data_IF_066388507898
#
_entry.id   IF_066388507898
#
_cell.length_a   1.000
_cell.length_b   1.000
_cell.length_c   1.000
_cell.angle_alpha   90.00
_cell.angle_beta   90.00
_cell.angle_gamma   90.00
#
_symmetry.space_group_name_H-M   'P 1'
#
loop_
_entity.id
_entity.type
_entity.pdbx_description
1 polymer ?
#
# COMPACT_ATOMS: atom_id res chain seq x y z
N UNK A 1 -6.87 23.74 8.15
CA UNK A 1 -6.38 23.83 6.85
C UNK A 1 -6.03 22.08 6.01
N UNK A 2 -6.55 21.95 5.32
CA UNK A 2 -6.53 20.76 4.57
C UNK A 2 -4.77 20.58 4.12
N UNK A 3 -4.46 19.54 4.23
CA UNK A 3 -2.62 18.84 3.94
C UNK A 3 -3.02 19.11 2.17
N UNK A 4 -1.96 20.23 1.97
CA UNK A 4 -1.52 20.19 0.61
C UNK A 4 -0.70 18.84 0.16
N UNK A 5 -1.07 18.00 -0.79
CA UNK A 5 -0.72 16.72 -1.31
C UNK A 5 0.43 16.91 -2.85
N UNK A 6 0.84 16.69 -3.07
CA UNK A 6 1.78 16.29 -4.80
C UNK A 6 1.59 14.87 -4.49
N UNK A 7 1.70 14.24 -6.50
CA UNK A 7 2.06 13.31 -6.18
C UNK A 7 3.00 13.04 -7.42
N UNK A 8 4.02 12.10 -7.50
CA UNK A 8 5.02 12.06 -8.23
C UNK A 8 4.55 10.60 -9.05
N UNK A 9 4.46 10.32 -9.78
CA UNK A 9 4.08 8.92 -10.66
C UNK A 9 2.52 9.31 -10.76
N UNK A 10 2.13 9.18 -12.10
CA UNK A 10 0.67 9.36 -11.79
C UNK A 10 0.18 7.71 -11.97
N UNK A 11 0.96 6.51 -12.44
CA UNK A 11 0.85 5.08 -12.76
C UNK A 11 -0.75 4.72 -11.55
N UNK A 12 -0.71 3.30 -11.90
CA UNK A 12 -1.96 3.07 -10.73
C UNK A 12 -1.86 3.52 -9.54
N UNK A 13 -1.03 3.22 -8.52
CA UNK A 13 -0.92 3.49 -7.17
C UNK A 13 -1.06 5.31 -7.03
N UNK A 14 -0.68 6.06 -7.88
CA UNK A 14 -0.11 7.28 -7.46
C UNK A 14 -2.19 7.91 -7.94
N UNK A 15 -2.56 7.36 -9.23
CA UNK A 15 -3.98 7.81 -9.63
C UNK A 15 -5.28 7.19 -8.30
N UNK A 16 -4.42 6.29 -7.68
CA UNK A 16 -5.45 5.16 -6.98
C UNK A 16 -5.89 6.43 -5.70
N UNK A 17 -4.30 6.98 -5.26
CA UNK A 17 -4.18 7.43 -3.62
C UNK A 17 -4.99 9.06 -4.43
N UNK A 18 -4.81 9.28 -5.51
CA UNK A 18 -5.84 10.26 -5.82
C UNK A 18 -6.85 10.26 -5.84
N UNK A 19 -7.81 9.91 -6.63
CA UNK A 19 -8.73 8.86 -6.17
C UNK A 19 -9.53 8.83 -4.93
N UNK A 20 -9.15 8.08 -3.84
CA UNK A 20 -9.27 7.64 -2.66
C UNK A 20 -8.85 8.90 -1.50
N UNK A 21 -8.17 10.23 -2.04
CA UNK A 21 -8.22 11.48 -1.17
C UNK A 21 -9.25 12.61 -1.94
N UNK A 22 -9.67 12.73 -3.22
CA UNK A 22 -10.92 13.17 -3.56
C UNK A 22 -11.84 13.76 -2.58
N UNK A 23 -12.43 12.81 -1.89
CA UNK A 23 -13.98 13.17 -0.91
C UNK A 23 -13.23 13.39 0.26
N UNK A 24 -11.70 13.08 0.72
CA UNK A 24 -11.46 13.05 2.08
C UNK A 24 -11.25 14.59 2.39
N UNK A 25 -11.98 15.47 3.34
CA UNK A 25 -12.08 17.21 3.54
C UNK A 25 -10.66 17.04 4.14
N UNK A 26 -9.67 16.16 4.54
CA UNK A 26 -8.31 16.54 5.17
C UNK A 26 -6.78 17.23 4.07
N UNK A 27 -7.59 16.36 3.15
CA UNK A 27 -6.37 16.23 1.88
C UNK A 27 -6.86 17.35 0.67
N UNK A 28 -5.89 18.08 0.06
CA UNK A 28 -6.24 18.60 -0.75
C UNK A 28 -4.47 18.09 -2.10
N UNK A 29 -5.18 18.19 -3.26
CA UNK A 29 -4.01 17.29 -4.56
C UNK A 29 -3.86 18.96 -5.25
N UNK A 30 -2.36 18.90 -5.06
CA UNK A 30 -2.18 20.71 -5.63
C UNK A 30 -0.85 20.26 -7.05
N UNK A 31 -0.50 19.30 -6.95
CA UNK A 31 0.51 19.24 -8.18
C UNK A 31 0.43 17.32 -8.46
N UNK A 32 0.48 17.21 -9.26
CA UNK A 32 0.63 15.61 -10.19
C UNK A 32 2.00 16.07 -11.25
N UNK A 33 2.84 15.27 -11.10
CA UNK A 33 4.31 15.27 -11.96
C UNK A 33 3.89 13.64 -12.61
N UNK A 34 3.90 13.75 -13.74
CA UNK A 34 4.54 12.38 -14.35
C UNK A 34 5.19 12.66 -15.83
N UNK A 35 6.48 12.32 -16.05
CA UNK A 35 7.13 12.87 -17.56
C UNK A 35 6.47 11.92 -18.70
N UNK A 36 5.98 11.06 -18.74
CA UNK A 36 5.03 10.27 -19.75
C UNK A 36 3.76 10.63 -20.60
N UNK A 37 3.11 11.69 -19.61
CA UNK A 37 1.67 11.78 -19.78
C UNK A 37 1.60 13.02 -19.93
N UNK A 38 0.33 14.16 -20.85
CA UNK A 38 0.57 15.06 -20.64
C UNK A 38 -0.88 15.20 -19.70
N UNK A 39 -1.69 16.46 -19.72
CA UNK A 39 -2.65 16.71 -18.92
C UNK A 39 -4.44 16.17 -19.33
N UNK A 40 -4.14 15.98 -20.39
CA UNK A 40 -5.45 15.41 -21.30
C UNK A 40 -5.56 13.70 -20.96
N UNK A 41 -4.03 12.94 -20.82
CA UNK A 41 -4.11 11.80 -21.22
C UNK A 41 -4.01 11.30 -19.39
N UNK A 42 -3.38 12.57 -18.90
CA UNK A 42 -4.01 12.36 -17.09
C UNK A 42 -5.44 12.24 -16.89
N UNK A 43 -6.24 13.43 -17.48
CA UNK A 43 -7.15 13.33 -17.13
C UNK A 43 -8.59 12.01 -17.70
N UNK A 44 -7.88 11.38 -19.15
CA UNK A 44 -8.52 10.70 -19.48
C UNK A 44 -8.23 9.08 -18.24
N UNK A 45 -6.99 8.80 -17.89
CA UNK A 45 -6.43 7.79 -17.15
C UNK A 45 -6.90 8.24 -15.64
N UNK A 46 -7.61 9.17 -15.26
CA UNK A 46 -8.39 9.62 -14.10
C UNK A 46 -9.78 9.11 -14.12
N UNK A 47 -10.48 9.06 -15.02
CA UNK A 47 -11.37 8.99 -15.53
C UNK A 47 -11.65 7.33 -15.87
N UNK A 48 -10.96 6.76 -16.44
CA UNK A 48 -11.37 5.49 -16.77
C UNK A 48 -10.28 4.59 -16.28
N UNK A 49 -11.31 3.34 -15.40
CA UNK A 49 -10.16 2.36 -15.04
C UNK A 49 -10.65 0.81 -14.83
N UNK A 50 -10.32 -0.07 -15.61
CA UNK A 50 -10.89 -1.39 -15.93
C UNK A 50 -11.37 -2.38 -14.20
N UNK A 51 -10.76 -1.62 -13.37
CA UNK A 51 -10.38 -2.51 -11.87
C UNK A 51 -11.77 -1.49 -11.57
N UNK A 52 -10.77 -0.04 -10.95
CA UNK A 52 -12.00 0.42 -10.07
C UNK A 52 -13.37 1.39 -10.69
N UNK A 53 -13.61 0.96 -12.23
CA UNK A 53 -14.78 1.41 -13.16
C UNK A 53 -14.15 3.10 -13.18
N UNK A 54 -15.47 3.54 -13.66
CA UNK A 54 -15.68 5.29 -14.31
C UNK A 54 -15.41 5.96 -13.10
N UNK A 55 -14.48 6.82 -12.73
CA UNK A 55 -14.57 8.20 -12.48
C UNK A 55 -16.42 8.99 -12.41
N UNK A 56 -17.01 9.31 -12.06
CA UNK A 56 -18.09 10.02 -12.18
C UNK A 56 -17.94 11.53 -11.82
N UNK A 57 -17.20 11.84 -11.36
CA UNK A 57 -16.85 13.19 -11.02
C UNK A 57 -16.57 14.47 -12.42
N UNK A 58 -16.75 15.61 -12.35
CA UNK A 58 -16.43 16.70 -13.15
C UNK A 58 -14.72 16.53 -13.24
N UNK A 59 -14.12 16.39 -14.45
CA UNK A 59 -12.35 16.32 -14.88
C UNK A 59 -12.36 18.03 -15.97
N UNK A 60 -12.19 18.68 -16.34
CA UNK A 60 -11.76 19.48 -16.80
C UNK A 60 -10.36 19.63 -17.49
N UNK A 61 -10.01 20.03 -18.31
CA UNK A 61 -8.04 19.75 -18.65
C UNK A 61 -7.84 21.62 -18.63
N UNK A 62 -6.69 21.94 -18.82
CA UNK A 62 -5.84 23.61 -18.79
C UNK A 62 -4.64 23.20 -19.71
N UNK A 63 -3.92 23.47 -20.00
CA UNK A 63 -2.71 23.52 -21.02
C UNK A 63 -1.62 22.98 -19.69
N UNK A 64 -1.66 23.71 -18.56
CA UNK A 64 -0.62 23.25 -17.35
C UNK A 64 -1.23 22.51 -16.25
N UNK A 65 -2.89 21.85 -16.47
CA UNK A 65 -3.52 21.74 -15.20
C UNK A 65 -4.64 20.85 -15.65
N UNK A 66 -5.08 19.71 -14.74
CA UNK A 66 -5.87 19.30 -14.60
C UNK A 66 -7.21 19.94 -13.48
N UNK A 67 -8.41 20.22 -13.65
CA UNK A 67 -9.33 20.51 -12.78
C UNK A 67 -10.32 19.34 -12.31
N UNK A 68 -10.45 18.82 -11.04
CA UNK A 68 -11.32 18.29 -10.77
C UNK A 68 -12.13 18.36 -9.23
N UNK A 69 -13.70 18.39 -10.10
CA UNK A 69 -14.55 19.01 -8.92
C UNK A 69 -14.39 20.35 -8.55
N UNK A 70 -14.20 20.70 -9.58
CA UNK A 70 -13.67 22.79 -9.54
C UNK A 70 -12.45 22.83 -8.70
N UNK A 71 -11.60 21.92 -8.46
CA UNK A 71 -10.14 22.15 -7.66
C UNK A 71 -9.21 21.58 -8.63
N UNK A 72 -8.36 23.20 -9.10
CA UNK A 72 -7.17 22.65 -9.63
C UNK A 72 -5.88 21.95 -9.24
N UNK A 73 -5.38 21.41 -9.69
CA UNK A 73 -4.55 20.27 -9.72
C UNK A 73 -3.07 21.13 -10.96
N UNK A 74 -1.72 21.41 -10.53
CA UNK A 74 -0.88 22.04 -11.85
C UNK A 74 -0.68 20.20 -11.96
N UNK A 75 -0.44 20.51 -13.46
CA UNK A 75 0.49 19.35 -13.77
C UNK A 75 1.72 19.72 -14.05
N UNK A 76 2.82 18.79 -14.09
CA UNK A 76 4.23 18.81 -14.48
C UNK A 76 4.43 17.54 -15.14
N UNK A 77 6.06 17.43 -15.49
CA UNK A 77 6.67 16.83 -16.62
C UNK A 77 7.85 16.33 -16.45
N UNK A 78 8.36 16.97 -15.19
CA UNK A 78 9.82 16.72 -14.96
C UNK A 78 10.48 15.23 -14.83
N UNK A 79 11.08 14.76 -15.28
CA UNK A 79 12.36 13.61 -14.79
C UNK A 79 12.75 13.75 -13.90
N UNK A 80 13.17 14.35 -13.33
CA UNK A 80 14.18 14.63 -12.00
C UNK A 80 13.04 15.41 -11.09
N UNK A 81 13.26 14.68 -10.29
CA UNK A 81 12.36 15.34 -9.09
C UNK A 81 12.70 16.55 -8.21
N UNK A 82 14.13 17.36 -8.57
CA UNK A 82 14.86 18.30 -8.26
C UNK A 82 14.13 19.34 -9.24
N UNK A 83 13.70 18.90 -10.11
CA UNK A 83 12.44 19.99 -10.71
C UNK A 83 11.39 20.31 -11.16
N UNK A 84 10.61 19.39 -9.80
CA UNK A 84 9.55 19.88 -9.67
C UNK A 84 9.00 20.77 -8.94
N UNK A 85 8.55 21.72 -9.08
CA UNK A 85 8.12 23.30 -8.85
C UNK A 85 6.79 22.90 -7.33
N UNK A 86 7.54 21.97 -6.48
CA UNK A 86 6.54 21.74 -5.39
C UNK A 86 6.36 23.00 -4.83
N UNK A 87 7.56 24.01 -4.34
CA UNK A 87 7.35 24.82 -3.65
C UNK A 87 6.11 26.08 -4.47
N UNK A 88 6.02 26.32 -5.48
CA UNK A 88 5.05 26.75 -6.81
C UNK A 88 3.62 26.58 -6.13
N UNK A 89 3.00 25.01 -6.24
CA UNK A 89 1.75 24.72 -6.40
C UNK A 89 1.62 24.42 -4.35
N UNK A 90 2.43 24.81 -3.80
CA UNK A 90 2.18 24.68 -2.21
C UNK A 90 2.76 23.25 -1.90
N UNK A 91 2.95 22.04 -2.25
CA UNK A 91 2.88 20.84 -1.41
C UNK A 91 3.62 20.34 -0.36
N UNK A 92 3.13 20.31 0.52
CA UNK A 92 3.64 20.08 1.89
C UNK A 92 4.27 18.74 2.02
N UNK A 93 3.25 17.15 1.40
CA UNK A 93 3.76 16.34 1.38
C UNK A 93 3.67 15.84 0.30
N UNK A 94 4.48 14.89 -0.20
CA UNK A 94 4.66 14.51 -1.52
C UNK A 94 4.21 13.12 -2.08
N UNK A 95 3.88 12.52 -2.41
CA UNK A 95 3.95 10.95 -2.66
C UNK A 95 4.63 10.54 -3.51
N UNK A 96 5.54 9.46 -3.72
CA UNK A 96 6.20 8.80 -4.59
C UNK A 96 6.01 7.82 -4.92
N UNK A 97 4.81 7.63 -6.54
CA UNK A 97 4.70 5.91 -6.50
C UNK A 97 5.34 6.18 -7.93
N UNK A 98 6.60 6.32 -8.47
CA UNK A 98 7.22 6.36 -9.19
C UNK A 98 7.57 4.87 -9.28
N UNK A 99 8.09 3.97 -8.24
CA UNK A 99 8.23 2.96 -7.81
C UNK A 99 10.15 3.11 -8.53
N UNK A 100 10.67 4.63 -8.73
CA UNK A 100 12.22 4.63 -9.13
C UNK A 100 13.35 4.80 -7.74
N UNK A 101 12.34 5.98 -7.16
CA UNK A 101 12.79 7.26 -6.10
C UNK A 101 12.41 5.98 -4.56
N UNK A 102 12.85 5.07 -4.32
CA UNK A 102 12.93 4.52 -3.45
C UNK A 102 13.69 4.30 -2.25
N UNK A 103 14.62 5.35 -2.26
CA UNK A 103 15.03 5.58 -0.70
C UNK A 103 15.54 6.88 -0.63
N UNK A 104 15.76 6.99 1.07
CA UNK A 104 15.79 8.06 1.52
C UNK A 104 17.07 9.27 0.69
N UNK A 105 18.17 8.99 0.26
CA UNK A 105 18.84 9.99 -0.68
C UNK A 105 18.37 10.16 -2.03
N UNK A 106 17.88 9.32 -2.72
CA UNK A 106 16.63 9.99 -3.91
C UNK A 106 15.90 10.82 -3.89
N UNK A 107 15.24 10.11 -2.93
CA UNK A 107 13.89 11.61 -2.42
C UNK A 107 14.58 12.45 -1.74
N UNK A 108 15.71 12.50 -1.55
CA UNK A 108 16.05 14.53 -0.96
C UNK A 108 15.56 15.20 -2.27
N UNK A 109 15.60 15.13 -3.71
CA UNK A 109 15.34 16.19 -4.75
C UNK A 109 14.24 16.33 -4.22
N UNK A 110 13.22 15.93 -3.96
CA UNK A 110 11.51 16.56 -3.43
C UNK A 110 12.02 17.41 -1.89
N UNK A 111 12.52 17.26 -1.54
CA UNK A 111 12.68 18.12 -0.34
C UNK A 111 13.68 18.91 -0.88
N UNK A 112 14.59 19.10 -2.02
CA UNK A 112 15.07 20.28 -2.30
C UNK A 112 14.16 21.54 -3.09
N UNK A 113 12.99 20.39 -3.77
CA UNK A 113 12.36 20.71 -4.96
C UNK A 113 10.93 21.80 -3.82
N UNK A 114 11.22 21.86 -2.16
CA UNK A 114 10.19 22.36 -1.58
C UNK A 114 9.23 21.75 -1.30
N UNK A 115 9.50 20.37 -1.29
CA UNK A 115 8.53 19.17 -0.16
C UNK A 115 8.69 19.42 1.38
N UNK A 116 8.09 19.79 2.09
CA UNK A 116 8.40 19.09 3.45
C UNK A 116 8.66 17.62 4.18
N UNK A 117 8.00 16.89 3.17
CA UNK A 117 7.67 15.69 3.98
C UNK A 117 7.88 14.39 2.33
N UNK A 118 7.87 13.60 1.91
CA UNK A 118 7.68 12.29 0.92
C UNK A 118 7.32 11.11 1.58
N UNK A 119 6.77 10.20 1.32
CA UNK A 119 5.96 9.27 1.34
C UNK A 119 6.35 8.37 0.35
N UNK A 120 7.07 7.39 0.74
CA UNK A 120 7.31 6.27 -0.67
C UNK A 120 6.11 5.24 -0.95
N UNK A 121 5.77 5.24 -2.04
CA UNK A 121 4.66 3.95 -2.28
C UNK A 121 5.29 2.34 -2.81
N UNK A 122 6.47 2.54 -1.53
CA UNK A 122 7.14 1.13 -1.97
C UNK A 122 7.79 0.84 -0.95
N UNK A 123 8.13 -0.62 -0.19
CA UNK A 123 9.53 -0.98 0.42
C UNK A 123 10.80 0.20 0.15
N UNK A 124 11.37 0.33 1.38
CA UNK A 124 12.46 0.86 0.94
C UNK A 124 13.62 0.32 1.95
N UNK A 125 14.87 0.53 1.38
CA UNK A 125 16.11 0.24 2.42
C UNK A 125 16.78 0.48 3.63
N UNK A 126 16.25 2.04 3.19
CA UNK A 126 17.15 3.13 3.87
C UNK A 126 15.94 3.79 5.06
N UNK A 127 14.91 4.23 4.43
CA UNK A 127 14.34 5.08 4.71
C UNK A 127 13.07 4.45 6.01
N UNK A 128 12.61 5.03 7.17
CA UNK A 128 11.24 4.74 7.85
C UNK A 128 10.26 3.69 7.44
N UNK A 129 9.71 2.23 8.01
CA UNK A 129 8.87 1.86 7.02
C UNK A 129 7.55 2.23 8.13
N UNK A 130 6.47 2.28 7.72
CA UNK A 130 5.17 2.59 8.89
C UNK A 130 4.33 1.57 8.00
N UNK A 131 3.28 1.01 8.74
CA UNK A 131 2.02 -0.24 8.14
C UNK A 131 1.86 0.82 9.97
N UNK A 132 0.24 1.00 9.49
CA UNK A 132 -0.96 1.63 10.30
C UNK A 132 -1.42 0.72 11.01
N UNK A 133 -1.63 1.09 12.09
CA UNK A 133 -2.16 0.58 13.74
C UNK A 133 -0.72 -0.94 13.84
N UNK A 134 0.51 -0.61 13.74
CA UNK A 134 1.47 -1.51 13.83
C UNK A 134 2.65 -0.58 14.07
N UNK A 135 3.01 -0.02 13.78
CA UNK A 135 3.83 1.15 14.14
C UNK A 135 4.04 2.40 13.85
N UNK A 136 2.86 3.20 13.27
CA UNK A 136 2.93 4.52 12.93
C UNK A 136 3.01 5.19 14.39
N UNK A 137 3.04 4.86 15.60
CA UNK A 137 3.34 5.62 16.94
C UNK A 137 4.55 5.86 16.94
N UNK A 138 5.59 5.06 16.03
CA UNK A 138 7.07 5.30 15.92
C UNK A 138 7.52 6.54 15.10
N UNK A 139 6.75 7.66 14.03
CA UNK A 139 6.72 8.20 13.75
C UNK A 139 7.04 9.66 14.49
N UNK A 140 8.09 10.60 13.75
CA UNK A 140 8.81 11.50 14.67
C UNK A 140 9.03 12.56 13.22
N UNK A 141 8.39 14.13 13.59
CA UNK A 141 8.50 15.25 12.87
C UNK A 141 9.80 15.44 12.06
N UNK A 142 10.78 14.96 12.81
CA UNK A 142 12.25 14.76 12.17
C UNK A 142 12.44 13.99 11.26
N UNK A 143 11.66 13.19 10.65
CA UNK A 143 11.50 12.00 9.74
C UNK A 143 10.71 12.45 8.51
N UNK A 144 11.64 12.98 7.08
CA UNK A 144 11.21 14.12 6.43
C UNK A 144 10.92 12.86 4.94
N UNK A 145 11.35 11.41 5.01
CA UNK A 145 11.19 10.64 4.08
C UNK A 145 10.83 9.50 4.78
N UNK A 146 9.79 8.57 4.61
CA UNK A 146 9.00 7.77 4.91
C UNK A 146 8.23 6.31 3.56
N UNK A 147 8.35 5.35 4.32
CA UNK A 147 8.10 4.41 2.80
C UNK A 147 6.84 4.13 3.79
N UNK A 148 5.66 3.44 2.92
CA UNK A 148 4.31 2.59 3.63
C UNK A 148 4.15 1.23 3.08
N UNK A 149 5.98 0.95 3.27
CA UNK A 149 5.92 -0.51 3.35
C UNK A 149 5.47 -0.99 1.51
N UNK A 150 5.00 -2.23 1.61
CA UNK A 150 4.15 -2.65 0.03
C UNK A 150 2.58 -3.66 0.51
N UNK A 151 2.09 -3.48 -0.33
CA UNK A 151 0.38 -3.99 0.12
C UNK A 151 0.50 -5.16 0.50
N UNK A 152 1.56 -6.07 0.03
CA UNK A 152 1.45 -7.21 0.91
C UNK A 152 1.97 -7.17 2.26
N UNK A 153 2.84 -6.21 3.23
CA UNK A 153 3.44 -5.96 4.17
C UNK A 153 2.32 -5.40 5.16
N UNK A 154 1.35 -4.76 4.44
CA UNK A 154 0.39 -4.13 5.09
C UNK A 154 -0.79 -5.12 5.25
N UNK A 155 -0.89 -6.24 4.34
CA UNK A 155 -1.92 -7.32 4.45
C UNK A 155 -1.08 -8.11 5.85
N UNK A 156 -0.24 -8.64 5.66
CA UNK A 156 0.66 -9.65 6.68
C UNK A 156 0.96 -8.39 8.38
N UNK A 157 1.32 -7.61 7.91
CA UNK A 157 1.97 -6.79 9.31
C UNK A 157 0.48 -6.99 10.57
N UNK A 158 -0.80 -6.47 10.21
CA UNK A 158 -1.73 -6.28 11.32
C UNK A 158 -1.99 -7.47 11.84
N UNK A 159 -2.14 -8.28 10.65
CA UNK A 159 -3.03 -10.07 11.05
C UNK A 159 -1.18 -10.57 11.82
N UNK A 160 0.02 -10.96 11.71
CA UNK A 160 1.00 -11.17 12.19
C UNK A 160 1.05 -10.42 13.45
N UNK A 161 0.60 -8.94 13.91
CA UNK A 161 0.60 -8.55 15.04
C UNK A 161 -0.32 -9.07 16.00
N UNK A 162 -1.20 -9.67 15.83
CA UNK A 162 -2.64 -9.88 16.22
C UNK A 162 -2.21 -11.08 17.13
N UNK A 163 -1.81 -12.30 16.03
CA UNK A 163 -1.25 -13.37 16.65
C UNK A 163 -0.31 -13.53 17.48
N UNK A 164 1.03 -12.33 17.35
CA UNK A 164 2.45 -12.56 18.26
C UNK A 164 2.10 -11.88 19.50
N UNK A 165 0.81 -11.29 19.45
CA UNK A 165 0.70 -10.74 20.80
C UNK A 165 -0.04 -10.90 21.82
N UNK A 166 -0.93 -12.42 20.66
CA UNK A 166 -2.29 -13.07 21.49
C UNK A 166 -1.00 -14.33 21.67
N UNK A 167 -0.25 -15.03 20.91
CA UNK A 167 -0.09 -16.69 21.28
C UNK A 167 0.69 -16.40 20.87
N UNK A 168 1.89 -15.66 20.46
CA UNK A 168 3.56 -15.31 20.33
C UNK A 168 3.87 -16.36 18.52
N UNK A 169 4.09 -15.96 17.72
CA UNK A 169 4.76 -16.86 16.94
C UNK A 169 6.34 -17.07 16.65
N UNK A 170 6.17 -18.38 16.86
CA UNK A 170 7.86 -18.84 16.83
C UNK A 170 8.36 -18.48 15.63
N UNK A 171 7.64 -19.33 14.51
CA UNK A 171 8.07 -19.02 13.12
C UNK A 171 7.27 -19.09 12.57
N UNK A 172 7.17 -18.69 10.64
CA UNK A 172 6.46 -19.20 9.98
C UNK A 172 6.84 -18.61 8.33
N UNK A 173 5.61 -19.68 8.26
CA UNK A 173 6.10 -19.23 5.83
C UNK A 173 4.40 -18.76 5.70
N UNK A 174 5.04 -17.40 4.44
CA UNK A 174 4.09 -16.70 4.22
C UNK A 174 3.97 -17.08 2.66
N UNK A 175 2.78 -16.96 1.88
CA UNK A 175 2.55 -17.34 0.46
C UNK A 175 1.64 -16.22 0.14
N UNK A 176 1.74 -15.10 -0.69
CA UNK A 176 0.89 -14.64 -1.97
C UNK A 176 0.38 -15.30 -2.96
N UNK A 177 -0.57 -15.20 -3.23
CA UNK A 177 -1.55 -15.40 -4.75
C UNK A 177 -1.38 -13.95 -4.73
N UNK A 178 -0.60 -13.29 -6.00
CA UNK A 178 -1.13 -11.88 -5.66
C UNK A 178 -1.30 -11.89 -7.24
N UNK A 179 -2.42 -10.89 -7.67
CA UNK A 179 -2.90 -10.28 -8.74
C UNK A 179 -1.25 -9.29 -9.96
N UNK A 180 -1.83 -9.65 -10.60
CA UNK A 180 -1.44 -8.91 -12.21
C UNK A 180 -0.64 -7.26 -11.50
N UNK A 181 0.61 -7.27 -11.46
CA UNK A 181 0.94 -6.12 -11.34
C UNK A 181 1.93 -5.21 -12.96
N UNK A 182 1.96 -3.96 -12.65
CA UNK A 182 2.27 -2.80 -14.18
C UNK A 182 3.95 -3.44 -14.35
N UNK A 183 4.34 -4.42 -13.80
CA UNK A 183 5.97 -4.28 -13.69
C UNK A 183 6.13 -5.52 -14.38
N UNK A 184 4.85 -6.78 -14.94
CA UNK A 184 4.55 -8.13 -15.15
C UNK A 184 4.75 -7.60 -16.93
N UNK A 185 4.84 -8.82 -17.78
CA UNK A 185 5.28 -8.35 -19.51
C UNK A 185 3.21 -9.16 -19.61
N UNK A 186 2.91 -8.53 -21.12
CA UNK A 186 1.73 -8.97 -21.12
C UNK A 186 2.03 -10.09 -22.19
N UNK A 187 3.10 -10.43 -22.64
CA UNK A 187 3.75 -11.30 -23.50
C UNK A 187 5.09 -11.95 -23.28
N UNK A 188 5.50 -13.12 -23.61
CA UNK A 188 6.62 -13.26 -23.30
C UNK A 188 7.89 -12.67 -23.90
N UNK A 189 8.66 -11.99 -22.90
CA UNK A 189 9.89 -10.92 -23.15
C UNK A 189 11.30 -11.10 -22.35
N UNK A 190 11.79 -10.50 -22.56
CA UNK A 190 13.30 -10.33 -21.72
C UNK A 190 13.17 -10.15 -20.22
N UNK A 191 13.91 -10.24 -19.50
CA UNK A 191 13.90 -9.72 -18.35
C UNK A 191 15.44 -10.29 -17.83
N UNK A 192 16.04 -9.16 -17.37
CA UNK A 192 17.77 -9.53 -16.81
C UNK A 192 17.50 -10.54 -15.66
N UNK A 193 16.59 -9.69 -14.46
CA UNK A 193 17.08 -10.17 -13.28
C UNK A 193 16.14 -11.31 -12.88
N UNK A 194 15.10 -11.33 -13.27
CA UNK A 194 13.85 -12.78 -12.65
C UNK A 194 13.14 -13.09 -14.71
N UNK A 195 13.79 -14.21 -14.87
CA UNK A 195 13.10 -14.83 -16.09
C UNK A 195 12.03 -15.19 -15.83
N UNK A 196 11.64 -15.54 -14.70
CA UNK A 196 10.08 -15.65 -14.72
C UNK A 196 9.09 -15.03 -14.81
N UNK A 197 9.43 -13.61 -14.10
CA UNK A 197 9.20 -12.21 -14.15
C UNK A 197 8.70 -11.86 -16.06
N UNK A 198 9.55 -12.74 -16.36
CA UNK A 198 9.73 -12.21 -18.22
C UNK A 198 8.30 -13.07 -19.04
N UNK A 199 7.82 -14.00 -18.77
CA UNK A 199 6.93 -14.38 -18.77
C UNK A 199 5.52 -13.94 -18.82
N UNK A 200 4.08 -14.09 -20.19
CA UNK A 200 2.95 -13.83 -19.82
C UNK A 200 2.07 -13.85 -18.48
N UNK A 201 1.84 -13.00 -18.24
CA UNK A 201 1.24 -12.86 -16.96
C UNK A 201 -0.29 -12.88 -17.28
N UNK A 202 -0.97 -12.97 -18.23
CA UNK A 202 -2.12 -13.65 -18.61
C UNK A 202 -2.91 -15.34 -18.67
N UNK A 203 -1.21 -15.73 -18.81
CA UNK A 203 -1.27 -17.16 -18.90
C UNK A 203 -0.56 -18.08 -18.03
N UNK A 204 0.09 -17.69 -16.77
CA UNK A 204 0.80 -18.48 -16.26
C UNK A 204 0.69 -18.05 -14.62
N UNK A 205 1.16 -18.73 -13.84
CA UNK A 205 1.30 -19.01 -12.27
C UNK A 205 2.73 -18.69 -12.48
N UNK A 206 3.12 -17.50 -12.21
CA UNK A 206 4.60 -17.27 -12.08
C UNK A 206 5.11 -17.21 -10.33
N UNK A 207 6.11 -18.15 -9.94
CA UNK A 207 6.29 -17.97 -8.43
C UNK A 207 7.48 -16.74 -8.36
N UNK A 208 7.38 -16.12 -7.65
CA UNK A 208 8.24 -14.63 -7.49
C UNK A 208 8.88 -14.10 -5.96
N UNK A 209 10.24 -14.34 -5.87
CA UNK A 209 10.64 -13.68 -4.45
C UNK A 209 9.89 -12.27 -3.91
N UNK A 210 9.65 -12.29 -2.46
CA UNK A 210 9.00 -11.37 -2.06
C UNK A 210 9.44 -10.76 -0.78
N UNK A 211 9.82 -9.19 -0.89
CA UNK A 211 10.86 -9.14 0.69
C UNK A 211 9.73 -8.93 1.86
N UNK A 212 8.21 -8.93 1.14
CA UNK A 212 7.14 -8.78 2.20
C UNK A 212 6.97 -8.70 3.67
N UNK A 213 7.33 -10.40 3.81
CA UNK A 213 7.77 -11.44 5.11
C UNK A 213 8.84 -10.50 5.85
N UNK A 214 9.79 -10.72 5.44
CA UNK A 214 10.95 -9.96 5.59
C UNK A 214 10.65 -8.80 6.63
N UNK A 215 10.35 -7.54 5.37
CA UNK A 215 9.86 -6.35 5.94
C UNK A 215 8.94 -6.69 7.81
N UNK A 216 8.06 -7.48 7.88
CA UNK A 216 7.13 -7.72 8.96
C UNK A 216 8.42 -7.53 9.91
N UNK A 217 9.09 -7.99 10.04
CA UNK A 217 10.35 -8.01 11.08
C UNK A 217 11.12 -6.85 11.18
N UNK A 218 11.41 -5.55 10.18
CA UNK A 218 11.43 -4.36 10.60
C UNK A 218 10.16 -3.49 10.68
N UNK A 219 8.69 -3.49 11.15
CA UNK A 219 8.00 -2.58 11.85
C UNK A 219 7.67 -3.53 12.84
N UNK A 220 7.50 -4.73 12.90
CA UNK A 220 7.60 -5.79 14.51
C UNK A 220 8.69 -6.43 15.00
N UNK A 221 9.74 -5.87 15.18
CA UNK A 221 11.26 -6.33 15.40
C UNK A 221 11.23 -7.75 16.31
N UNK A 222 10.23 -7.72 17.30
CA UNK A 222 10.02 -9.32 17.77
C UNK A 222 9.76 -10.64 16.51
N UNK A 223 9.49 -9.99 15.72
CA UNK A 223 9.33 -10.70 14.24
C UNK A 223 10.80 -10.86 13.27
N UNK A 224 11.55 -10.24 13.27
CA UNK A 224 12.63 -10.39 12.86
C UNK A 224 13.57 -11.84 12.79
N UNK A 225 13.55 -11.69 11.88
CA UNK A 225 13.85 -13.40 11.34
C UNK A 225 13.38 -14.72 11.86
N UNK A 226 12.13 -14.53 12.06
CA UNK A 226 10.73 -15.42 12.32
C UNK A 226 10.17 -16.03 10.94
N UNK A 227 10.07 -14.90 10.03
CA UNK A 227 8.73 -14.99 9.00
C UNK A 227 9.51 -14.89 7.69
N UNK A 228 9.54 -15.39 6.71
CA UNK A 228 10.02 -15.01 5.23
C UNK A 228 8.91 -15.89 4.48
N UNK A 229 8.82 -15.78 2.95
CA UNK A 229 7.96 -16.10 2.17
C UNK A 229 8.43 -16.01 0.67
N UNK A 230 7.12 -16.20 -0.25
CA UNK A 230 6.94 -15.59 -1.78
C UNK A 230 5.58 -15.62 -2.00
N UNK A 231 5.88 -15.08 -3.47
CA UNK A 231 4.47 -14.80 -3.84
C UNK A 231 4.60 -16.37 -5.13
N UNK A 232 3.22 -16.19 -5.54
CA UNK A 232 2.59 -16.79 -7.02
C UNK A 232 1.81 -15.63 -7.42
N UNK A 233 2.13 -15.09 -8.57
CA UNK A 233 1.42 -14.30 -9.43
C UNK A 233 0.67 -14.92 -10.24
N UNK A 234 -0.38 -14.63 -10.65
CA UNK A 234 -1.84 -15.24 -11.13
C UNK A 234 -2.16 -14.10 -11.97
N UNK A 235 -3.02 -14.62 -13.01
CA UNK A 235 -3.81 -13.98 -13.77
C UNK A 235 -5.52 -13.42 -13.54
N UNK A 236 -5.13 -12.79 -12.15
CA UNK A 236 -6.64 -11.65 -11.64
C UNK A 236 -5.84 -10.18 -11.75
N UNK A 237 -6.78 -9.75 -12.30
CA UNK A 237 -6.75 -7.73 -12.50
C UNK A 237 -6.19 -7.05 -11.10
N UNK A 238 -6.68 -7.50 -10.16
CA UNK A 238 -6.75 -7.18 -8.98
C UNK A 238 -7.17 -8.03 -7.42
N UNK A 239 -7.17 -7.76 -6.22
CA UNK A 239 -7.59 -8.68 -5.18
C UNK A 239 -5.64 -9.60 -5.41
N UNK A 240 -5.28 -9.56 -4.24
CA UNK A 240 -4.77 -10.62 -3.39
C UNK A 240 -4.79 -11.35 -2.40
N UNK A 241 -3.79 -12.19 -1.83
CA UNK A 241 -4.35 -12.94 -0.72
C UNK A 241 -2.82 -13.32 -0.14
N UNK A 242 -2.76 -13.35 1.35
CA UNK A 242 -1.95 -13.98 2.35
C UNK A 242 -2.33 -15.13 2.83
N UNK A 243 -1.90 -16.23 2.26
CA UNK A 243 -1.45 -17.31 3.23
C UNK A 243 -0.28 -17.29 4.05
N UNK A 244 -0.65 -17.23 5.66
CA UNK A 244 0.30 -17.40 6.33
C UNK A 244 -0.06 -18.43 7.56
N UNK A 245 1.30 -19.45 7.30
CA UNK A 245 1.57 -20.77 8.38
C UNK A 245 2.38 -20.42 9.53
N UNK A 246 2.00 -20.26 10.31
CA UNK A 246 2.91 -20.39 11.76
C UNK A 246 2.80 -21.28 12.24
N UNK A 247 4.01 -21.31 13.53
CA UNK A 247 3.74 -22.08 14.81
C UNK A 247 3.64 -21.16 15.72
N UNK A 248 2.97 -21.45 16.86
CA UNK A 248 2.47 -20.54 17.87
C UNK A 248 3.51 -21.03 19.10
N UNK A 249 3.95 -19.78 20.19
CA UNK A 249 4.34 -20.08 20.84
C UNK A 249 2.93 -21.08 22.05
N UNK A 250 2.08 -20.70 22.11
CA UNK A 250 1.13 -20.47 22.98
C UNK A 250 -0.06 -21.05 22.59
N UNK A 251 0.00 -22.50 22.60
CA UNK A 251 -1.68 -23.39 22.22
C UNK A 251 -3.21 -22.48 22.09
N UNK A 252 -3.65 -22.37 21.27
CA UNK A 252 -5.14 -21.86 20.70
C UNK A 252 -5.98 -22.85 20.32
N UNK A 253 -7.15 -22.48 20.26
CA UNK A 253 -8.46 -23.29 18.97
C UNK A 253 -8.38 -22.29 17.86
N UNK A 254 -8.68 -23.03 17.44
CA UNK A 254 -8.89 -21.82 15.73
C UNK A 254 -9.78 -20.80 16.04
N UNK A 255 -11.32 -21.26 16.98
CA UNK A 255 -12.39 -20.35 17.67
C UNK A 255 -11.54 -19.31 18.42
N UNK A 256 -10.78 -19.66 19.43
CA UNK A 256 -9.98 -18.83 20.08
C UNK A 256 -9.29 -17.34 18.72
N UNK A 257 -8.93 -18.06 17.82
CA UNK A 257 -7.71 -17.20 17.11
C UNK A 257 -8.56 -16.16 16.31
N UNK A 258 -9.90 -16.93 15.77
CA UNK A 258 -10.69 -15.85 15.12
C UNK A 258 -11.53 -14.81 16.08
N UNK A 259 -11.73 -15.26 17.33
CA UNK A 259 -12.13 -14.61 18.32
C UNK A 259 -11.06 -13.14 18.81
N UNK A 260 -9.89 -13.58 18.77
CA UNK A 260 -9.06 -12.53 19.00
C UNK A 260 -8.40 -11.51 17.77
N UNK A 261 -8.75 -11.90 16.43
CA UNK A 261 -8.48 -11.19 15.40
C UNK A 261 -9.92 -10.13 15.15
N UNK A 262 -11.11 -11.05 15.47
CA UNK A 262 -12.78 -10.15 15.35
C UNK A 262 -12.18 -9.20 16.48
N UNK A 263 -11.50 -9.25 17.74
CA UNK A 263 -11.72 -8.36 18.56
C UNK A 263 -10.95 -7.12 18.30
N UNK A 264 -9.41 -7.58 17.61
CA UNK A 264 -8.72 -6.65 16.98
C UNK A 264 -9.62 -5.88 15.63
N UNK A 265 -10.03 -6.11 14.97
CA UNK A 265 -10.48 -5.36 14.17
C UNK A 265 -12.17 -4.42 14.18
N UNK A 266 -12.61 -4.85 15.18
CA UNK A 266 -13.82 -4.03 16.11
C UNK A 266 -12.94 -3.25 16.99
N UNK A 267 -11.53 -3.48 17.07
CA UNK A 267 -10.95 -2.13 18.36
C UNK A 267 -9.66 -1.32 17.52
N UNK A 268 -8.42 -2.23 17.91
CA UNK A 268 -7.58 -1.06 18.07
C UNK A 268 -7.31 -1.20 16.62
N UNK A 269 -7.44 -2.54 15.55
CA UNK A 269 -7.21 -2.45 14.09
C UNK A 269 -8.27 -1.64 13.00
N UNK A 270 -9.28 -1.33 13.79
CA UNK A 270 -10.63 -0.68 13.02
C UNK A 270 -10.05 0.30 11.60
N UNK A 271 -10.75 -0.09 11.24
CA UNK A 271 -10.66 0.53 9.33
C UNK A 271 -9.39 -0.14 8.98
N UNK A 272 -8.44 -0.93 9.12
CA UNK A 272 -7.43 -1.47 8.91
C UNK A 272 -7.37 -2.68 8.28
N UNK A 273 -7.47 -3.65 9.75
CA UNK A 273 -8.09 -5.29 9.40
C UNK A 273 -9.56 -5.00 10.04
N UNK A 274 -10.29 -6.00 8.33
CA UNK A 274 -11.69 -6.32 8.94
C UNK A 274 -11.61 -7.97 9.27
N UNK A 275 -13.08 -8.06 9.49
CA UNK A 275 -12.92 -9.73 9.78
C UNK A 275 -14.31 -10.01 8.91
N UNK A 276 -14.19 -11.24 8.42
CA UNK A 276 -15.39 -11.87 7.67
C UNK A 276 -15.63 -13.62 7.55
N UNK A 277 -16.84 -13.43 8.03
CA UNK A 277 -17.24 -15.27 8.04
C UNK A 277 -17.93 -15.66 7.33
N UNK A 278 -18.22 -15.11 5.80
CA UNK A 278 -18.84 -15.65 4.40
C UNK A 278 -18.09 -16.45 3.77
N UNK A 279 -18.28 -16.87 2.95
CA UNK A 279 -17.87 -17.60 1.79
C UNK A 279 -17.42 -16.71 0.20
N UNK A 280 -16.61 -16.23 0.55
CA UNK A 280 -16.02 -14.52 -0.15
C UNK A 280 -14.90 -15.67 -0.90
N UNK A 281 -14.73 -14.61 -2.22
CA UNK A 281 -13.22 -14.78 -3.34
C UNK A 281 -13.04 -13.55 -3.34
N UNK A 282 -12.31 -13.26 -3.96
CA UNK A 282 -11.36 -12.20 -4.22
C UNK A 282 -11.65 -11.13 -5.09
N UNK A 283 -12.66 -11.31 -5.96
CA UNK A 283 -13.65 -9.63 -6.34
C UNK A 283 -14.89 -9.23 -5.37
N UNK A 284 -15.12 -10.38 -4.39
CA UNK A 284 -15.60 -9.53 -2.81
C UNK A 284 -14.83 -7.92 -2.44
N UNK A 285 -13.92 -8.39 -2.97
CA UNK A 285 -13.23 -7.54 -2.09
C UNK A 285 -12.02 -6.11 -3.35
N UNK A 286 -12.62 -6.11 -4.20
CA UNK A 286 -12.41 -5.12 -5.31
C UNK A 286 -12.58 -3.89 -4.48
N UNK A 287 -12.16 -2.63 -4.67
CA UNK A 287 -12.11 -1.21 -3.84
C UNK A 287 -12.39 -1.41 -2.36
N UNK A 288 -12.32 -2.50 -1.70
CA UNK A 288 -11.92 -2.47 -0.28
C UNK A 288 -11.26 -1.31 0.37
N UNK A 289 -11.39 -0.83 1.29
CA UNK A 289 -10.29 0.21 2.15
C UNK A 289 -9.56 -0.53 2.58
N UNK A 290 -9.70 -1.49 3.46
CA UNK A 290 -8.78 -2.07 4.51
C UNK A 290 -7.66 -3.05 3.75
N UNK A 291 -6.61 -2.82 4.71
CA UNK A 291 -5.37 -3.38 4.05
C UNK A 291 -5.13 -5.23 4.25
N UNK A 292 -5.93 -5.59 5.16
CA UNK A 292 -6.32 -7.03 5.44
C UNK A 292 -7.44 -7.08 6.11
N UNK A 293 -7.51 -8.40 5.28
CA UNK A 293 -9.38 -9.02 5.65
C UNK A 293 -8.94 -10.10 5.91
N UNK A 294 -9.04 -10.72 6.92
CA UNK A 294 -8.93 -12.29 7.78
C UNK A 294 -10.36 -12.78 7.32
N UNK A 295 -10.16 -13.96 6.27
CA UNK A 295 -11.26 -14.83 6.04
C UNK A 295 -10.89 -16.12 7.19
N UNK A 296 -12.18 -15.94 7.82
CA UNK A 296 -12.09 -16.92 9.38
C UNK A 296 -12.68 -18.39 8.59
N UNK A 297 -12.93 -18.84 7.43
CA UNK A 297 -13.65 -19.73 7.02
C UNK A 297 -12.52 -20.05 6.30
N UNK A 298 -11.53 -19.72 5.63
CA UNK A 298 -10.24 -20.70 4.34
C UNK A 298 -9.53 -20.64 5.55
N UNK A 299 -9.25 -20.45 7.18
CA UNK A 299 -7.83 -20.63 7.69
C UNK A 299 -8.31 -22.27 7.89
N UNK A 300 -6.80 -22.91 8.36
CA UNK A 300 -6.80 -24.42 9.28
C UNK A 300 -6.04 -24.58 10.09
N UNK A 301 -6.47 -25.19 11.47
CA UNK A 301 -5.21 -25.34 12.83
C UNK A 301 -5.00 -27.30 12.42
N UNK A 302 -4.15 -27.24 12.19
CA UNK A 302 -3.66 -28.81 12.15
C UNK A 302 -3.09 -29.09 13.37
N UNK A 303 -2.74 -28.25 14.38
CA UNK A 303 -2.65 -28.92 15.87
C UNK A 303 -3.05 -27.59 16.89
N UNK A 304 -3.37 -27.59 17.84
CA UNK A 304 -3.37 -25.93 19.00
C UNK A 304 -2.52 -25.14 18.73
N UNK A 305 -0.86 -25.20 17.97
CA UNK A 305 0.21 -24.86 17.93
C UNK A 305 0.33 -24.37 15.87
N UNK A 306 -0.30 -25.15 15.16
CA UNK A 306 0.45 -25.33 13.98
C UNK A 306 -0.80 -24.90 13.18
N UNK A 307 -0.81 -23.19 12.86
CA UNK A 307 -1.89 -23.03 12.24
C UNK A 307 -1.81 -22.14 10.51
N UNK A 308 -2.49 -22.56 9.60
CA UNK A 308 -2.26 -21.70 8.49
C UNK A 308 -4.08 -20.25 8.28
N UNK A 309 -3.96 -19.12 8.23
CA UNK A 309 -4.52 -18.16 8.42
C UNK A 309 -4.67 -17.54 6.92
N UNK A 310 -5.38 -17.14 6.19
CA UNK A 310 -5.91 -16.44 5.45
C UNK A 310 -6.39 -15.01 5.36
N UNK A 311 -5.80 -14.08 4.56
CA UNK A 311 -6.26 -12.47 4.65
C UNK A 311 -6.36 -11.69 2.98
N UNK A 312 -7.22 -11.37 2.79
CA UNK A 312 -7.27 -10.72 1.24
C UNK A 312 -7.12 -8.84 1.68
N UNK A 313 -6.47 -8.79 0.31
CA UNK A 313 -6.09 -7.07 0.31
C UNK A 313 -6.37 -6.73 -1.17
N UNK A 314 -7.22 -5.68 -1.27
CA UNK A 314 -7.05 -4.87 -2.46
C UNK A 314 -6.10 -4.35 -2.47
N UNK A 315 -4.84 -4.86 -3.36
CA UNK A 315 -3.31 -4.22 -3.53
C UNK A 315 -3.20 -3.14 -4.14
N UNK A 316 -4.57 -2.74 -4.76
CA UNK A 316 -4.51 -1.43 -5.39
C UNK A 316 -4.95 -0.39 -4.34
N UNK A 317 -6.45 -0.02 -3.88
CA UNK A 317 -7.20 0.44 -3.02
C UNK A 317 -6.98 0.52 -1.48
N UNK A 318 -6.68 -0.64 -1.27
CA UNK A 318 -6.82 -0.76 0.42
C UNK A 318 -5.19 -0.08 0.34
N UNK A 319 -3.99 -0.54 0.08
CA UNK A 319 -2.69 0.03 -0.27
C UNK A 319 -3.01 1.70 -0.22
N UNK A 320 -3.46 2.39 -1.11
CA UNK A 320 -3.81 3.74 -1.54
C UNK A 320 -4.94 4.89 -0.27
N UNK A 321 -5.35 4.12 0.42
CA UNK A 321 -6.18 4.72 1.40
C UNK A 321 -5.10 4.89 2.44
N UNK A 322 -4.33 3.40 2.75
CA UNK A 322 -3.34 3.82 3.94
C UNK A 322 -1.97 4.99 3.69
N UNK A 323 -1.68 4.88 2.23
CA UNK A 323 -0.74 6.50 2.29
C UNK A 323 -1.34 7.40 2.34
N UNK A 324 -2.78 7.51 1.91
CA UNK A 324 -3.42 8.67 2.83
C UNK A 324 -3.61 8.90 4.43
N UNK A 325 -3.92 7.74 4.90
CA UNK A 325 -3.98 7.16 6.39
C UNK A 325 -2.25 7.68 7.07
N UNK A 326 -1.59 7.42 6.70
CA UNK A 326 -0.27 7.43 7.14
C UNK A 326 0.10 9.02 6.68
N UNK A 327 0.16 9.77 5.40
CA UNK A 327 0.17 11.57 5.48
C UNK A 327 -0.39 11.94 6.56
N UNK A 328 -2.08 11.57 6.59
CA UNK A 328 -2.88 12.49 8.48
C UNK A 328 -1.65 12.16 9.11
N UNK A 329 -2.05 11.02 9.68
CA UNK A 329 -0.57 10.83 10.90
C UNK A 329 0.02 11.52 11.00
N UNK A 330 0.91 11.13 9.74
CA UNK A 330 2.42 12.54 10.19
C UNK A 330 2.24 14.31 10.26
N UNK A 331 0.81 14.44 9.56
CA UNK A 331 0.62 15.78 9.64
C UNK A 331 0.20 15.94 11.06
N UNK A 332 -0.78 15.08 11.06
CA UNK A 332 -0.95 15.44 13.04
C UNK A 332 0.20 15.39 13.86
N UNK A 333 0.97 14.35 13.72
CA UNK A 333 2.59 14.69 14.69
C UNK A 333 2.86 16.33 14.38
N UNK A 334 3.40 16.47 13.58
CA UNK A 334 4.08 17.58 12.65
C UNK A 334 3.60 18.84 13.31
N UNK A 335 2.45 19.14 13.39
CA UNK A 335 1.56 19.49 14.21
C UNK A 335 1.04 19.50 15.54
N UNK A 336 1.69 19.02 16.40
CA UNK A 336 1.53 18.99 18.04
C UNK A 336 0.63 18.82 18.47
N UNK A 337 -0.33 17.47 17.46
CA UNK A 337 -1.90 17.04 18.08
C UNK A 337 -0.98 15.62 18.82
N UNK A 338 -1.29 15.27 20.11
CA UNK A 338 -1.42 14.36 20.53
C UNK A 338 -2.03 12.98 20.06
N UNK A 339 -1.29 11.70 19.39
CA UNK A 339 -2.72 10.97 18.57
C UNK A 339 -2.91 10.01 20.13
#
# INVERSE_FOLDING_TARGET
>A
MAIKVGINGFGRIGRLVFRAGLDNPNIEFVGVNDPFMTPDYCAYMLKYDTVHGRYNGKVEVTENSIIVEGKEVKFYAEKDPANIPWAECGAEYVVDSTGVFTTSEACQAHLKAGAKKVVISAPSKDAPMFVMGVNNDKYTKDMTVVSNASCTTNCLAPLAKVINDKFGIVDGLMTTVHATTGTQKTVDGPSKKDWRGGRAAAGNIIPSSTGAAKAVGKVIPELNGKLTGMAFRVPTLDVSVVDLTVNLAKGATYEEICAAVKAASEGELKGILEYVDEDVVSSDFIHDPHTSIFDAKAGIALTDKFVKLVAWYDNEWGYSNKVLMLIEHMAKVDNGCCC
#
